data_IF_105314575377
#
_entry.id   IF_105314575377
#
_cell.length_a   1.000
_cell.length_b   1.000
_cell.length_c   1.000
_cell.angle_alpha   90.00
_cell.angle_beta   90.00
_cell.angle_gamma   90.00
#
_symmetry.space_group_name_H-M   'P 1'
#
loop_
_entity.id
_entity.type
_entity.pdbx_description
1 polymer ?
#
# COMPACT_ATOMS: atom_id res chain seq x y z
N UNK A 1 -67.45 54.80 -24.76
CA UNK A 1 -66.79 54.08 -24.94
C UNK A 1 -65.66 53.92 -24.05
N UNK A 2 -65.37 52.87 -22.56
CA UNK A 2 -64.19 52.83 -21.76
C UNK A 2 -63.34 51.83 -22.15
N UNK A 3 -62.52 52.17 -22.23
CA UNK A 3 -60.97 51.10 -21.92
C UNK A 3 -60.78 50.86 -21.16
N UNK A 4 -60.54 49.64 -20.28
CA UNK A 4 -60.27 48.59 -19.48
C UNK A 4 -58.75 48.07 -19.42
N UNK A 5 -57.89 49.16 -18.90
CA UNK A 5 -56.28 48.75 -19.21
C UNK A 5 -56.25 47.58 -18.28
N UNK A 6 -55.93 46.36 -18.71
CA UNK A 6 -55.45 45.46 -17.24
C UNK A 6 -54.06 45.61 -16.86
N UNK A 7 -53.78 45.73 -15.67
CA UNK A 7 -52.15 45.82 -15.26
C UNK A 7 -51.76 44.48 -14.71
N UNK A 8 -51.02 43.38 -15.67
CA UNK A 8 -50.64 42.21 -15.17
C UNK A 8 -49.17 42.65 -14.52
N UNK A 9 -49.34 42.70 -13.24
CA UNK A 9 -48.22 42.38 -12.31
C UNK A 9 -47.31 41.24 -12.61
N UNK A 10 -45.99 41.18 -12.96
CA UNK A 10 -45.28 39.87 -12.85
C UNK A 10 -44.44 40.06 -11.91
N UNK A 11 -44.83 38.81 -10.78
CA UNK A 11 -43.87 38.67 -9.52
C UNK A 11 -42.82 37.98 -10.35
N UNK A 12 -41.19 38.04 -10.34
CA UNK A 12 -40.10 37.65 -10.16
C UNK A 12 -39.83 37.06 -8.58
N UNK A 13 -39.79 35.74 -8.82
CA UNK A 13 -39.24 35.11 -7.77
C UNK A 13 -38.13 34.90 -8.02
N UNK A 14 -37.08 35.50 -6.65
CA UNK A 14 -35.45 35.79 -6.97
C UNK A 14 -35.10 34.61 -5.91
N UNK A 15 -34.57 33.25 -6.45
CA UNK A 15 -34.43 31.84 -6.18
C UNK A 15 -32.99 32.67 -5.60
N UNK A 16 -32.47 32.51 -4.26
CA UNK A 16 -31.54 33.06 -3.68
C UNK A 16 -30.66 30.96 -3.59
N UNK A 17 -29.92 31.11 -4.22
CA UNK A 17 -29.13 30.19 -4.63
C UNK A 17 -28.37 30.04 -3.51
N UNK A 18 -28.12 29.33 -2.58
CA UNK A 18 -27.35 28.76 -1.31
C UNK A 18 -26.35 28.72 -1.86
N UNK A 19 -24.82 28.82 -1.55
CA UNK A 19 -23.87 28.72 -2.41
C UNK A 19 -23.45 26.88 -1.78
N UNK A 20 -23.54 25.84 -2.16
CA UNK A 20 -23.06 24.92 -2.02
C UNK A 20 -21.26 25.27 -1.60
N UNK A 21 -21.59 24.55 0.18
CA UNK A 21 -20.41 24.18 0.77
C UNK A 21 -19.60 22.97 0.11
N UNK A 22 -18.73 22.96 -0.59
CA UNK A 22 -18.14 22.35 -1.02
C UNK A 22 -16.97 21.18 -0.30
N UNK A 23 -18.05 19.92 0.06
CA UNK A 23 -17.43 18.94 0.72
C UNK A 23 -16.12 19.36 1.00
N UNK A 24 -15.21 19.23 2.60
CA UNK A 24 -13.90 19.18 2.18
C UNK A 24 -13.70 17.57 1.98
N UNK A 25 -12.42 18.06 0.93
CA UNK A 25 -12.21 16.91 -0.17
C UNK A 25 -11.00 15.82 0.65
N UNK A 26 -10.59 16.04 1.90
CA UNK A 26 -10.44 14.99 3.11
C UNK A 26 -10.71 15.80 4.47
N UNK A 27 -10.22 15.02 5.65
CA UNK A 27 -10.24 15.37 7.09
C UNK A 27 -8.30 15.41 7.12
N UNK A 28 -8.15 15.60 7.96
CA UNK A 28 -6.79 14.95 8.79
C UNK A 28 -6.89 15.28 10.24
N UNK A 29 -5.49 14.68 10.70
CA UNK A 29 -5.04 15.19 12.18
C UNK A 29 -3.70 14.85 12.41
N UNK A 30 -3.07 14.50 13.63
CA UNK A 30 -1.89 14.27 14.12
C UNK A 30 -1.47 13.08 13.49
N UNK A 31 -0.60 12.68 12.40
CA UNK A 31 -0.38 11.42 12.01
C UNK A 31 -1.58 10.66 11.45
N UNK A 32 -2.61 10.94 10.64
CA UNK A 32 -3.78 10.87 9.97
C UNK A 32 -4.11 11.67 8.97
N UNK A 33 -4.74 11.05 8.06
CA UNK A 33 -5.57 11.59 6.73
C UNK A 33 -7.09 10.51 6.24
N UNK A 34 -7.85 11.18 6.30
CA UNK A 34 -8.97 10.22 5.88
C UNK A 34 -10.03 11.06 4.67
N UNK A 35 -10.04 10.29 4.00
CA UNK A 35 -10.62 10.50 2.45
C UNK A 35 -12.08 9.79 2.86
N UNK A 36 -13.48 11.01 2.25
CA UNK A 36 -14.49 10.71 2.72
C UNK A 36 -14.90 9.10 1.60
N UNK A 37 -15.87 8.86 1.96
CA UNK A 37 -16.74 7.72 0.94
C UNK A 37 -17.25 8.29 -0.02
N UNK A 38 -17.07 7.85 -1.36
CA UNK A 38 -17.91 8.38 -2.45
C UNK A 38 -18.71 7.59 -2.94
N UNK A 39 -19.51 7.66 -4.33
CA UNK A 39 -20.27 6.91 -4.91
C UNK A 39 -19.14 6.04 -6.28
N UNK A 40 -19.34 4.78 -5.91
CA UNK A 40 -18.44 3.15 -6.60
C UNK A 40 -18.64 2.11 -5.62
N UNK A 41 -18.26 0.78 -6.37
CA UNK A 41 -18.47 -0.35 -6.11
C UNK A 41 -17.65 -0.76 -4.62
N UNK A 42 -16.61 0.34 -4.11
CA UNK A 42 -16.75 0.37 -2.22
C UNK A 42 -17.07 1.02 -1.78
N UNK A 43 -18.73 1.90 -1.84
CA UNK A 43 -19.72 2.20 -1.03
C UNK A 43 -19.67 1.45 0.00
N UNK A 44 -19.71 1.98 1.24
CA UNK A 44 -20.00 1.61 2.65
C UNK A 44 -19.16 0.58 3.54
N UNK A 45 -17.56 1.04 2.44
CA UNK A 45 -15.98 -0.32 3.21
C UNK A 45 -15.40 1.37 3.23
N UNK A 46 -14.76 0.71 4.70
CA UNK A 46 -13.64 1.47 4.92
C UNK A 46 -12.12 0.60 4.88
N UNK A 47 -11.59 1.47 3.97
CA UNK A 47 -10.12 0.93 3.86
C UNK A 47 -8.96 1.49 4.95
N UNK A 48 -8.14 0.93 5.38
CA UNK A 48 -7.27 1.44 6.80
C UNK A 48 -5.76 1.41 6.45
N UNK A 49 -5.45 2.52 5.56
CA UNK A 49 -3.86 2.43 4.81
C UNK A 49 -2.51 2.71 5.92
N UNK A 50 -1.67 1.54 6.78
CA UNK A 50 -0.98 1.86 7.29
C UNK A 50 0.47 2.08 6.73
N UNK A 51 0.77 3.68 7.30
CA UNK A 51 2.07 4.01 6.85
C UNK A 51 3.22 3.86 7.93
N UNK A 52 4.82 2.95 7.29
CA UNK A 52 5.44 3.50 8.37
C UNK A 52 6.72 2.75 7.59
N UNK A 53 6.99 3.30 6.32
CA UNK A 53 8.59 2.44 5.96
C UNK A 53 9.50 3.59 5.56
N UNK A 54 10.49 3.71 6.12
CA UNK A 54 11.81 4.96 5.88
C UNK A 54 12.63 4.72 5.02
N UNK A 55 12.11 3.26 4.05
CA UNK A 55 12.81 2.87 3.01
C UNK A 55 12.21 4.17 1.98
N UNK A 56 11.05 3.15 1.72
CA UNK A 56 10.40 2.55 0.25
C UNK A 56 9.28 3.89 -0.26
N UNK A 57 9.08 4.85 0.76
CA UNK A 57 8.21 5.91 0.51
C UNK A 57 7.06 5.76 1.00
N UNK A 58 6.23 4.68 1.61
CA UNK A 58 5.05 4.62 1.52
C UNK A 58 4.34 5.86 2.22
N UNK A 59 4.47 6.50 2.90
CA UNK A 59 4.06 7.84 3.22
C UNK A 59 3.72 8.56 1.86
N UNK A 60 4.32 8.60 1.16
CA UNK A 60 4.06 9.16 -0.46
C UNK A 60 3.18 8.58 -1.16
N UNK A 61 3.11 6.80 -1.44
CA UNK A 61 2.42 5.99 -1.91
C UNK A 61 1.13 5.50 -1.39
N UNK A 62 0.65 5.67 0.14
CA UNK A 62 -0.42 5.06 0.53
C UNK A 62 -1.42 5.88 0.35
N UNK A 63 -0.86 7.25 0.75
CA UNK A 63 -2.26 8.84 0.30
C UNK A 63 -2.32 8.84 -1.11
N UNK A 64 -1.63 8.84 -2.05
CA UNK A 64 -2.49 8.71 -3.43
C UNK A 64 -2.92 7.58 -3.58
N UNK A 65 -2.64 6.02 -3.08
CA UNK A 65 -3.73 4.84 -3.77
C UNK A 65 -5.20 4.95 -2.43
N UNK A 66 -4.86 5.53 -1.30
CA UNK A 66 -6.45 6.15 -1.00
C UNK A 66 -6.86 7.23 -1.74
N UNK A 67 -6.52 8.28 -2.14
CA UNK A 67 -7.33 8.60 -2.68
C UNK A 67 -7.97 7.79 -3.75
N UNK A 68 -7.14 7.06 -4.79
CA UNK A 68 -7.75 6.59 -6.14
C UNK A 68 -9.05 5.60 -5.36
N UNK A 69 -8.99 5.23 -3.75
CA UNK A 69 -9.58 4.13 -3.87
C UNK A 69 -10.53 5.26 -3.57
N UNK A 70 -10.64 6.21 -3.03
CA UNK A 70 -11.91 7.13 -2.17
C UNK A 70 -12.77 7.61 -3.83
N UNK A 71 -11.85 8.06 -4.52
CA UNK A 71 -12.56 9.38 -5.37
C UNK A 71 -12.81 8.32 -6.65
N UNK A 72 -12.14 6.71 -7.06
CA UNK A 72 -12.54 6.15 -8.17
C UNK A 72 -13.06 5.08 -7.78
N UNK A 73 -13.39 4.81 -6.99
CA UNK A 73 -14.36 3.50 -6.10
C UNK A 73 -14.93 3.84 -5.47
N UNK A 74 -15.27 4.80 -4.68
CA UNK A 74 -15.67 5.52 -3.15
C UNK A 74 -15.77 4.38 -2.05
N UNK A 75 -14.82 4.00 -1.63
CA UNK A 75 -14.06 3.43 -0.29
C UNK A 75 -14.30 4.93 0.46
N UNK A 76 -14.66 4.84 1.53
CA UNK A 76 -13.74 5.70 2.85
C UNK A 76 -12.38 5.12 3.32
N UNK A 77 -11.53 6.12 3.07
CA UNK A 77 -10.08 5.36 2.88
C UNK A 77 -9.24 6.49 4.03
N UNK A 78 -8.41 5.46 5.64
CA UNK A 78 -8.13 6.59 6.40
C UNK A 78 -6.63 6.06 6.49
N UNK A 79 -5.68 7.04 6.03
CA UNK A 79 -4.12 6.45 6.22
C UNK A 79 -3.72 7.21 7.46
N UNK A 80 -3.07 5.91 8.46
CA UNK A 80 -2.12 6.43 9.37
C UNK A 80 -0.83 5.96 9.10
N UNK A 81 -0.36 7.23 9.76
CA UNK A 81 1.22 7.74 9.51
C UNK A 81 1.99 7.35 10.81
N UNK A 82 3.56 7.42 10.85
CA UNK A 82 4.42 7.26 12.15
C UNK A 82 4.83 9.19 11.72
N UNK A 83 4.43 9.29 12.72
CA UNK A 83 4.75 10.81 13.19
C UNK A 83 5.81 11.25 14.68
N UNK A 84 6.17 12.36 14.17
CA UNK A 84 6.33 13.11 15.84
C UNK A 84 5.59 14.21 15.87
N UNK A 85 4.55 14.45 16.87
CA UNK A 85 3.98 15.53 17.42
C UNK A 85 3.28 16.07 16.28
N UNK A 86 2.52 14.71 14.99
CA UNK A 86 2.53 15.44 13.65
C UNK A 86 2.70 15.77 12.72
N UNK A 87 4.10 16.16 12.96
CA UNK A 87 5.15 16.01 11.67
C UNK A 87 5.11 14.79 11.40
N UNK A 88 4.79 14.15 10.17
CA UNK A 88 5.18 12.49 9.31
C UNK A 88 6.44 12.69 9.66
N UNK A 89 6.85 11.60 10.12
CA UNK A 89 8.59 10.92 10.16
C UNK A 89 8.30 9.51 10.31
N UNK A 90 8.58 8.62 8.86
CA UNK A 90 8.55 7.38 8.76
C UNK A 90 10.08 6.69 9.74
N UNK A 91 11.08 7.34 10.45
CA UNK A 91 11.69 7.16 10.89
C UNK A 91 11.27 6.62 12.65
N UNK A 92 10.36 6.92 13.10
CA UNK A 92 9.42 7.03 14.12
C UNK A 92 9.25 5.57 14.29
N UNK A 93 9.39 4.37 14.78
CA UNK A 93 8.81 3.17 14.13
C UNK A 93 7.95 2.67 15.33
N UNK A 94 8.09 3.81 16.44
CA UNK A 94 7.21 3.18 17.43
C UNK A 94 5.59 4.44 17.51
N UNK A 95 5.26 5.38 16.56
CA UNK A 95 4.11 5.88 16.04
C UNK A 95 3.32 5.35 15.43
N UNK A 96 2.04 5.41 15.68
CA UNK A 96 0.96 5.19 14.88
C UNK A 96 0.01 6.06 14.96
N UNK A 97 -0.25 6.95 14.35
CA UNK A 97 -1.67 7.94 14.09
C UNK A 97 -2.95 7.16 14.27
N UNK A 98 -3.95 7.35 14.92
CA UNK A 98 -5.54 7.38 14.97
C UNK A 98 -5.53 5.63 15.17
N UNK A 99 -5.11 5.08 15.85
CA UNK A 99 -4.79 3.67 15.39
C UNK A 99 -6.25 3.16 16.08
N UNK A 100 -7.28 3.75 16.70
CA UNK A 100 -9.00 3.38 16.74
C UNK A 100 -9.52 3.62 15.42
N UNK A 101 -8.95 3.87 13.90
CA UNK A 101 -9.33 3.56 12.96
C UNK A 101 -9.50 1.94 12.77
N UNK A 102 -8.52 1.53 13.15
CA UNK A 102 -8.52 0.07 12.67
C UNK A 102 -9.69 -0.45 13.30
N UNK A 103 -11.22 -0.18 14.44
CA UNK A 103 -11.62 -1.17 14.96
C UNK A 103 -12.78 -0.70 13.94
N UNK A 104 -12.80 0.01 12.76
CA UNK A 104 -14.09 0.13 11.51
C UNK A 104 -13.40 -0.46 10.25
N UNK A 105 -11.95 -0.60 10.62
CA UNK A 105 -11.92 -1.63 9.46
C UNK A 105 -12.14 -2.42 8.42
N UNK A 106 -12.91 -2.30 7.21
CA UNK A 106 -13.10 -3.42 6.71
C UNK A 106 -11.94 -4.14 5.57
N UNK A 107 -11.35 -3.15 5.52
CA UNK A 107 -9.44 -3.95 4.80
C UNK A 107 -8.45 -3.07 5.38
N UNK A 108 -7.56 -3.66 5.35
CA UNK A 108 -5.89 -3.23 5.41
C UNK A 108 -5.09 -3.01 4.41
N UNK A 109 -4.36 -2.09 4.07
CA UNK A 109 -3.29 -1.67 3.00
C UNK A 109 -1.80 -1.60 3.99
N UNK A 110 -0.72 -2.30 3.92
CA UNK A 110 0.35 -2.05 4.60
C UNK A 110 1.51 -1.77 3.81
N UNK A 111 2.22 -1.08 4.20
CA UNK A 111 3.15 0.40 4.11
C UNK A 111 4.27 -0.03 5.20
N UNK A 112 4.55 -0.94 5.88
CA UNK A 112 5.06 -1.22 6.94
C UNK A 112 6.50 -1.77 6.95
N UNK A 113 7.53 -1.02 7.82
CA UNK A 113 8.92 -1.64 8.05
C UNK A 113 9.32 -1.55 9.40
N UNK A 114 9.92 -2.71 10.14
CA UNK A 114 10.38 -2.88 11.50
C UNK A 114 9.39 -1.95 12.28
N UNK A 115 8.28 -1.74 12.65
CA UNK A 115 7.15 -1.38 13.45
C UNK A 115 7.33 -1.94 14.91
N UNK A 116 7.56 -0.94 15.81
CA UNK A 116 7.43 -1.26 17.53
C UNK A 116 6.31 -0.38 18.00
N UNK A 117 5.45 -0.53 17.47
CA UNK A 117 4.05 0.39 18.33
C UNK A 117 3.53 -0.11 19.80
N UNK A 118 3.12 0.73 20.13
CA UNK A 118 3.06 0.34 22.14
C UNK A 118 1.84 -0.83 21.55
N UNK A 119 1.78 -1.17 23.31
CA UNK A 119 0.38 -2.55 22.88
C UNK A 119 -0.92 -2.17 23.07
N UNK A 120 -1.21 -0.88 23.15
CA UNK A 120 -2.17 -0.32 22.67
C UNK A 120 -2.85 -0.65 21.25
N UNK A 121 -1.90 0.26 20.62
CA UNK A 121 -1.63 0.39 18.98
C UNK A 121 -1.99 -1.32 18.27
N UNK A 122 -0.59 -1.91 18.90
CA UNK A 122 -1.18 -3.70 18.82
C UNK A 122 -1.97 -4.52 18.99
N UNK A 123 -2.85 -4.17 20.11
CA UNK A 123 -3.83 -4.48 20.30
C UNK A 123 -5.18 -4.70 19.31
N UNK A 124 -5.20 -3.26 18.87
CA UNK A 124 -6.10 -2.60 17.42
C UNK A 124 -5.85 -3.45 16.60
N UNK A 125 -4.30 -3.42 15.81
CA UNK A 125 -4.16 -4.44 14.79
C UNK A 125 -4.55 -5.96 14.89
N UNK A 126 -4.08 -6.17 16.15
CA UNK A 126 -4.61 -7.48 16.18
C UNK A 126 -5.77 -8.10 16.35
N UNK A 127 -6.75 -7.22 16.99
CA UNK A 127 -8.23 -7.20 16.86
C UNK A 127 -8.82 -7.39 15.38
N UNK A 128 -8.24 -6.82 14.68
CA UNK A 128 -8.50 -6.36 13.60
C UNK A 128 -8.56 -7.48 12.11
N UNK A 129 -6.90 -8.46 12.55
CA UNK A 129 -6.95 -9.43 12.33
C UNK A 129 -7.83 -10.46 12.77
N UNK A 130 -7.92 -10.59 13.79
CA UNK A 130 -8.95 -11.53 14.60
C UNK A 130 -10.64 -11.30 14.26
N UNK A 131 -10.84 -10.31 13.47
CA UNK A 131 -11.85 -9.88 12.70
C UNK A 131 -12.38 -10.22 11.65
N UNK A 132 -11.36 -11.06 10.75
CA UNK A 132 -10.45 -11.76 9.23
C UNK A 132 -10.97 -10.46 8.40
N UNK A 133 -10.64 -9.24 8.84
CA UNK A 133 -10.10 -7.96 7.82
C UNK A 133 -9.08 -8.58 6.71
N UNK A 134 -9.15 -8.30 5.66
CA UNK A 134 -8.30 -8.68 4.48
C UNK A 134 -7.04 -7.68 4.88
N UNK A 135 -6.22 -8.48 3.67
CA UNK A 135 -4.86 -7.20 3.67
C UNK A 135 -4.25 -7.89 2.80
N UNK A 136 -3.83 -6.22 2.14
CA UNK A 136 -3.07 -5.98 1.30
C UNK A 136 -1.44 -5.55 0.96
N UNK A 137 -0.80 -6.33 1.42
CA UNK A 137 0.62 -6.01 1.96
C UNK A 137 1.32 -6.34 1.00
N UNK A 138 2.62 -5.25 0.92
CA UNK A 138 3.06 -4.39 0.05
C UNK A 138 4.76 -4.53 0.74
N UNK A 139 5.92 -4.46 -0.42
CA UNK A 139 7.22 -4.22 -0.01
C UNK A 139 7.82 -4.78 1.32
N UNK A 140 7.85 -4.27 2.26
CA UNK A 140 8.91 -4.31 3.30
C UNK A 140 7.55 -4.96 4.31
N UNK A 141 6.50 -4.82 3.72
CA UNK A 141 5.40 -5.28 5.03
C UNK A 141 5.45 -6.92 5.69
N UNK A 142 6.73 -8.37 4.48
CA UNK A 142 7.12 -8.77 5.30
C UNK A 142 8.24 -8.99 6.76
N UNK A 143 8.48 -7.49 6.79
CA UNK A 143 9.34 -7.71 8.14
C UNK A 143 8.65 -6.37 8.67
N UNK A 144 7.31 -6.24 8.71
CA UNK A 144 6.41 -5.35 9.36
C UNK A 144 7.21 -5.07 10.67
N UNK A 145 6.94 -5.84 11.90
CA UNK A 145 7.58 -5.63 12.92
C UNK A 145 8.93 -6.11 13.45
N UNK A 146 9.47 -5.02 14.36
CA UNK A 146 10.74 -5.49 15.28
C UNK A 146 10.62 -4.70 16.32
N UNK A 147 11.64 -5.30 16.76
CA UNK A 147 11.75 -4.57 18.27
C UNK A 147 10.83 -4.40 19.03
N UNK A 148 9.82 -5.02 19.31
CA UNK A 148 8.06 -5.41 20.21
C UNK A 148 9.30 -6.05 21.41
N UNK A 149 9.36 -5.52 22.78
CA UNK A 149 8.86 -5.89 23.89
C UNK A 149 9.27 -7.80 23.90
N UNK A 150 10.12 -7.98 24.81
CA UNK A 150 9.51 -9.83 24.83
C UNK A 150 8.67 -9.81 25.67
N UNK A 151 8.08 -8.99 26.38
CA UNK A 151 6.85 -8.77 27.59
C UNK A 151 5.52 -8.70 26.86
N UNK A 152 5.39 -8.20 25.91
CA UNK A 152 4.24 -7.76 25.27
C UNK A 152 3.51 -8.90 24.65
N UNK A 153 2.44 -9.21 24.80
CA UNK A 153 1.74 -10.30 23.95
C UNK A 153 2.12 -10.26 22.19
N UNK A 154 2.11 -9.07 21.60
CA UNK A 154 2.05 -9.38 20.52
C UNK A 154 3.87 -9.44 19.94
N UNK A 155 4.60 -9.95 21.12
CA UNK A 155 6.09 -10.08 20.62
C UNK A 155 6.93 -11.21 19.51
N UNK A 156 5.06 -12.35 19.11
CA UNK A 156 4.94 -12.85 17.89
C UNK A 156 5.20 -12.16 16.89
N UNK A 157 5.04 -11.00 16.80
CA UNK A 157 5.11 -10.29 15.84
C UNK A 157 6.51 -9.96 14.95
N UNK A 158 7.00 -9.49 15.72
CA UNK A 158 8.20 -9.47 15.24
C UNK A 158 8.99 -10.51 13.97
N UNK A 159 9.53 -9.79 13.37
CA UNK A 159 10.47 -10.91 12.42
C UNK A 159 11.58 -11.86 11.99
N UNK A 160 11.71 -10.88 13.45
CA UNK A 160 12.92 -11.97 13.42
C UNK A 160 12.65 -13.61 14.45
N UNK A 161 11.44 -13.55 15.16
CA UNK A 161 10.66 -14.71 15.77
C UNK A 161 10.28 -15.07 14.88
N UNK A 162 10.95 -16.25 13.88
CA UNK A 162 10.22 -17.26 13.42
C UNK A 162 9.79 -17.14 12.38
N UNK A 163 9.87 -15.84 11.73
CA UNK A 163 9.38 -15.21 10.33
C UNK A 163 8.40 -14.11 10.95
N UNK A 164 7.53 -14.20 12.14
CA UNK A 164 7.10 -13.27 12.75
C UNK A 164 5.69 -13.31 11.94
N UNK A 165 5.20 -11.84 11.91
CA UNK A 165 4.19 -11.71 11.00
C UNK A 165 3.93 -11.66 9.40
N UNK A 166 5.49 -11.41 9.16
CA UNK A 166 5.43 -11.82 7.44
C UNK A 166 5.44 -13.35 7.29
N UNK A 167 6.02 -14.00 7.93
CA UNK A 167 6.03 -15.65 7.45
C UNK A 167 5.12 -16.06 7.95
N UNK A 168 3.78 -16.10 9.22
CA UNK A 168 2.87 -16.86 9.47
C UNK A 168 1.63 -16.16 8.94
N UNK A 169 1.50 -14.60 8.56
CA UNK A 169 0.56 -14.09 7.95
C UNK A 169 0.44 -13.69 6.75
N UNK A 170 1.57 -13.01 6.33
CA UNK A 170 1.68 -12.67 4.98
C UNK A 170 2.17 -13.89 3.66
N UNK A 171 2.84 -14.75 4.50
CA UNK A 171 3.17 -15.98 3.80
C UNK A 171 4.91 -16.05 3.87
N UNK A 172 5.36 -14.88 3.26
CA UNK A 172 6.72 -15.23 3.85
C UNK A 172 7.62 -13.53 4.14
N UNK A 173 8.31 -14.02 5.04
CA UNK A 173 9.66 -13.02 5.41
C UNK A 173 10.56 -12.23 4.98
N UNK A 174 11.07 -11.31 5.06
CA UNK A 174 11.91 -10.83 4.48
C UNK A 174 13.14 -11.74 4.57
N UNK A 175 13.44 -12.61 3.51
CA UNK A 175 14.81 -13.72 3.55
C UNK A 175 15.77 -12.49 2.55
N UNK A 176 16.32 -12.04 1.73
CA UNK A 176 17.35 -11.58 1.36
C UNK A 176 16.74 -10.72 0.05
N UNK A 177 18.13 -9.70 0.00
CA UNK A 177 17.61 -9.50 -1.55
C UNK A 177 18.33 -10.12 -2.23
N UNK A 178 17.06 -10.95 -4.11
CA UNK A 178 17.70 -11.71 -4.68
C UNK A 178 18.21 -10.87 -6.01
N UNK A 179 17.55 -9.93 -6.18
CA UNK A 179 18.00 -8.51 -7.07
C UNK A 179 19.38 -8.39 -6.68
N UNK A 180 20.11 -7.40 -6.70
CA UNK A 180 20.90 -6.34 -6.91
C UNK A 180 20.49 -4.95 -6.07
N UNK A 181 20.17 -5.14 -5.03
CA UNK A 181 19.64 -3.67 -4.53
C UNK A 181 20.04 -2.53 -5.77
N UNK A 182 19.68 -1.74 -5.91
CA UNK A 182 19.49 0.00 -6.44
C UNK A 182 20.55 -0.44 -7.90
N UNK A 183 20.16 -2.04 -8.43
CA UNK A 183 21.68 -1.90 -9.35
C UNK A 183 20.86 -2.87 -10.48
N UNK A 184 19.85 -3.96 -10.27
CA UNK A 184 18.82 -4.55 -10.94
C UNK A 184 17.22 -4.25 -10.53
N UNK A 185 17.06 -4.08 -11.34
CA UNK A 185 15.18 -3.80 -11.58
C UNK A 185 14.89 -5.19 -11.81
N UNK A 186 13.13 -4.89 -11.07
CA UNK A 186 12.28 -6.01 -11.61
C UNK A 186 11.08 -5.87 -12.86
N UNK A 187 11.03 -7.38 -14.12
CA UNK A 187 10.13 -7.12 -14.17
C UNK A 187 9.28 -8.30 -14.29
N UNK A 188 7.70 -8.28 -14.17
CA UNK A 188 6.93 -9.71 -13.83
C UNK A 188 6.45 -9.95 -14.96
N UNK A 189 6.42 -11.90 -15.19
CA UNK A 189 6.00 -12.41 -15.38
C UNK A 189 4.59 -13.14 -14.70
N UNK A 190 3.43 -13.21 -15.63
CA UNK A 190 2.16 -13.83 -14.54
C UNK A 190 2.67 -15.84 -14.55
N UNK A 191 2.16 -16.23 -13.38
CA UNK A 191 2.83 -17.57 -12.74
C UNK A 191 1.84 -18.37 -13.98
N UNK A 192 1.90 -19.07 -14.36
CA UNK A 192 0.92 -20.62 -15.65
C UNK A 192 0.36 -21.14 -14.50
N UNK A 193 -1.12 -20.64 -14.82
CA UNK A 193 -2.61 -20.73 -14.32
C UNK A 193 -3.10 -19.88 -13.44
N UNK A 194 -2.30 -18.35 -13.73
CA UNK A 194 -2.96 -17.63 -12.93
C UNK A 194 -3.45 -16.49 -13.61
N UNK A 195 -3.27 -16.27 -14.79
CA UNK A 195 -3.92 -15.79 -15.65
C UNK A 195 -5.25 -15.27 -15.87
N UNK A 196 -6.47 -16.06 -15.62
CA UNK A 196 -7.54 -15.95 -15.25
C UNK A 196 -7.99 -15.80 -14.02
N UNK A 197 -7.30 -15.50 -13.25
CA UNK A 197 -7.45 -14.94 -11.27
C UNK A 197 -8.02 -13.62 -11.78
N UNK A 198 -9.28 -12.99 -11.37
CA UNK A 198 -9.67 -12.10 -10.90
C UNK A 198 -8.92 -10.44 -10.50
N UNK A 199 -8.43 -11.21 -9.77
CA UNK A 199 -7.31 -10.03 -9.04
C UNK A 199 -6.20 -9.87 -10.13
N UNK A 200 -5.77 -10.25 -11.07
CA UNK A 200 -4.95 -9.69 -12.59
C UNK A 200 -5.77 -9.28 -13.70
N UNK A 201 -7.04 -8.95 -13.33
CA UNK A 201 -7.97 -8.12 -13.97
C UNK A 201 -7.63 -6.73 -14.73
N UNK A 202 -7.02 -6.33 -16.01
CA UNK A 202 -6.28 -5.24 -16.53
C UNK A 202 -5.23 -5.25 -16.29
N UNK A 203 -4.40 -6.23 -15.30
CA UNK A 203 -2.70 -5.91 -15.17
C UNK A 203 -2.15 -6.73 -16.24
N UNK A 204 -1.13 -5.67 -16.93
CA UNK A 204 -0.26 -6.29 -17.57
C UNK A 204 1.40 -6.34 -17.19
N UNK A 205 2.37 -6.60 -17.51
CA UNK A 205 3.48 -6.76 -17.52
C UNK A 205 3.98 -5.51 -16.25
N UNK A 206 4.28 -5.78 -15.39
CA UNK A 206 5.06 -4.55 -14.17
C UNK A 206 6.17 -4.17 -14.35
N UNK A 207 7.02 -3.36 -14.48
CA UNK A 207 8.49 -2.98 -14.41
C UNK A 207 8.23 -1.96 -13.01
N UNK A 208 9.33 -2.69 -11.96
CA UNK A 208 9.81 -1.40 -10.65
C UNK A 208 10.84 -1.25 -10.73
N UNK A 209 11.34 -0.13 -10.54
CA UNK A 209 12.61 -0.10 -9.86
C UNK A 209 13.70 -0.56 -8.81
N UNK A 210 12.65 -1.51 -8.20
CA UNK A 210 13.19 -2.08 -6.50
C UNK A 210 13.71 -3.38 -7.12
N UNK A 211 14.47 -3.94 -6.55
CA UNK A 211 14.94 -5.56 -6.68
C UNK A 211 14.24 -6.52 -6.58
N UNK A 212 14.08 -7.44 -6.98
CA UNK A 212 13.37 -8.69 -6.43
C UNK A 212 14.39 -9.47 -4.63
N UNK A 213 13.50 -9.94 -4.28
CA UNK A 213 13.21 -10.42 -2.84
C UNK A 213 13.35 -11.89 -3.02
N UNK A 214 14.68 -12.61 -2.26
CA UNK A 214 14.22 -14.01 -2.13
C UNK A 214 13.17 -14.41 -1.51
N UNK A 215 12.26 -15.06 -1.94
CA UNK A 215 10.66 -15.23 -1.38
C UNK A 215 10.15 -17.24 -1.61
N UNK A 216 9.91 -17.95 -0.65
CA UNK A 216 9.60 -19.22 -0.46
C UNK A 216 7.53 -18.93 -0.30
N UNK A 217 7.28 -18.42 -0.86
CA UNK A 217 5.38 -18.80 0.07
C UNK A 217 5.15 -20.03 0.09
N UNK A 218 4.33 -20.24 0.87
CA UNK A 218 3.98 -21.63 1.38
C UNK A 218 3.04 -22.26 0.79
N UNK A 219 2.97 -23.28 0.64
CA UNK A 219 2.16 -24.11 -0.34
C UNK A 219 0.48 -23.93 -0.77
N UNK A 220 -0.04 -23.26 0.51
CA UNK A 220 -1.44 -22.61 0.43
C UNK A 220 -1.51 -21.35 -0.12
N UNK A 221 -0.38 -20.41 -0.54
CA UNK A 221 -0.22 -19.69 -1.09
C UNK A 221 -0.66 -20.02 -2.61
N UNK A 222 -1.46 -18.96 -3.91
CA UNK A 222 -1.39 -18.90 -5.10
C UNK A 222 -0.24 -18.01 -5.33
N UNK A 223 0.28 -18.63 -6.17
CA UNK A 223 1.04 -17.16 -6.80
C UNK A 223 0.45 -17.05 -7.31
N UNK A 224 0.51 -15.70 -7.92
CA UNK A 224 0.36 -14.53 -9.11
C UNK A 224 1.31 -14.42 -10.30
N UNK A 225 2.19 -13.45 -9.70
CA UNK A 225 3.46 -13.27 -10.47
C UNK A 225 5.09 -13.55 -9.86
N UNK A 226 5.28 -14.03 -10.71
CA UNK A 226 7.22 -13.91 -11.01
C UNK A 226 8.16 -12.65 -11.12
N UNK A 227 8.78 -12.21 -10.60
CA UNK A 227 9.61 -11.41 -10.57
C UNK A 227 11.30 -11.49 -11.30
N UNK A 228 11.00 -11.43 -12.41
CA UNK A 228 12.45 -11.38 -13.51
C UNK A 228 13.25 -10.59 -13.16
N UNK A 229 14.71 -10.66 -12.56
CA UNK A 229 15.79 -9.67 -12.34
C UNK A 229 16.36 -9.20 -14.08
N UNK A 230 16.21 -8.07 -13.75
CA UNK A 230 17.03 -7.44 -15.18
C UNK A 230 18.50 -7.05 -14.77
N UNK A 231 19.30 -7.03 -15.71
CA UNK A 231 20.74 -6.62 -15.63
C UNK A 231 21.33 -5.79 -15.43
N UNK A 232 19.98 -4.60 -15.12
CA UNK A 232 20.15 -2.96 -14.94
C UNK A 232 18.71 -2.08 -14.66
N UNK A 233 18.32 -1.02 -14.57
CA UNK A 233 17.76 -0.60 -13.96
C UNK A 233 16.34 0.34 -14.75
N UNK A 234 16.66 -0.15 -16.32
CA UNK A 234 15.78 0.24 -16.94
C UNK A 234 14.65 -0.69 -17.61
N UNK A 235 13.47 -0.55 -17.75
CA UNK A 235 12.57 -1.69 -18.38
C UNK A 235 12.90 -2.22 -19.75
N UNK A 236 13.64 -2.25 -20.46
CA UNK A 236 14.38 -2.36 -21.58
C UNK A 236 15.14 -3.31 -21.48
N UNK A 237 16.13 -3.34 -20.70
CA UNK A 237 17.48 -3.90 -19.82
C UNK A 237 16.81 -5.72 -20.06
N UNK A 238 17.34 -6.44 -20.45
CA UNK A 238 18.25 -7.80 -20.73
C UNK A 238 17.71 -8.73 -19.20
N UNK A 239 16.94 -9.29 -19.48
CA UNK A 239 17.24 -10.75 -18.21
C UNK A 239 18.61 -10.51 -17.55
N UNK A 240 18.57 -10.66 -16.15
CA UNK A 240 19.84 -11.49 -15.32
C UNK A 240 20.17 -13.17 -16.17
N UNK A 241 20.87 -13.20 -16.43
CA UNK A 241 21.53 -14.75 -16.43
C UNK A 241 22.30 -15.30 -15.29
N UNK A 242 22.87 -14.27 -14.69
CA UNK A 242 23.71 -14.87 -13.19
C UNK A 242 23.24 -15.86 -12.78
N UNK A 243 23.97 -16.85 -11.70
CA UNK A 243 23.86 -17.44 -10.31
C UNK A 243 23.56 -16.80 -9.18
N UNK A 244 23.08 -17.11 -8.69
CA UNK A 244 23.14 -16.81 -6.73
C UNK A 244 22.90 -17.69 -5.91
N UNK A 245 23.72 -17.98 -4.70
CA UNK A 245 23.16 -19.04 -4.01
C UNK A 245 22.14 -17.86 -2.99
N UNK A 246 21.14 -18.92 -2.70
CA UNK A 246 19.82 -18.65 -1.99
C UNK A 246 20.11 -19.23 -0.35
N UNK A 247 20.03 -17.57 0.48
CA UNK A 247 20.35 -17.61 1.77
C UNK A 247 19.78 -18.45 2.85
N UNK A 248 18.62 -19.74 2.08
CA UNK A 248 18.02 -20.47 3.19
C UNK A 248 18.73 -21.14 3.15
N UNK A 249 19.27 -22.42 2.21
CA UNK A 249 20.17 -23.44 2.26
C UNK A 249 21.75 -23.32 1.02
N UNK A 250 21.89 -21.97 0.61
CA UNK A 250 23.16 -22.39 0.22
C UNK A 250 23.37 -22.40 -1.13
N UNK A 251 22.17 -23.11 -1.62
CA UNK A 251 22.45 -23.96 -3.06
C UNK A 251 22.27 -22.98 -4.02
N UNK A 252 23.01 -23.17 -5.36
CA UNK A 252 23.08 -22.08 -6.64
C UNK A 252 22.22 -22.45 -7.19
N UNK A 253 21.14 -21.73 -7.43
CA UNK A 253 20.55 -21.25 -8.27
C UNK A 253 20.70 -19.83 -9.30
N UNK A 254 20.53 -20.67 -10.63
CA UNK A 254 19.77 -19.34 -12.12
C UNK A 254 18.97 -18.30 -11.29
N UNK A 255 19.63 -16.96 -11.20
CA UNK A 255 18.97 -15.33 -10.89
C UNK A 255 17.42 -15.41 -10.89
N UNK A 256 16.97 -16.44 -12.44
CA UNK A 256 15.54 -16.06 -12.79
C UNK A 256 15.08 -17.91 -13.77
N UNK A 257 15.55 -19.01 -12.82
CA UNK A 257 15.27 -20.34 -13.01
C UNK A 257 15.55 -20.91 -11.73
N UNK A 258 14.44 -21.32 -11.00
CA UNK A 258 12.90 -20.31 -11.09
C UNK A 258 13.34 -19.38 -10.93
N UNK A 259 12.36 -18.36 -11.51
CA UNK A 259 11.94 -16.60 -11.12
C UNK A 259 11.37 -16.76 -9.44
N UNK A 260 11.90 -15.66 -8.59
CA UNK A 260 11.01 -15.75 -7.38
C UNK A 260 9.41 -14.73 -7.79
N UNK A 261 8.82 -15.96 -6.53
CA UNK A 261 7.20 -15.24 -6.64
C UNK A 261 7.59 -13.53 -6.01
N UNK A 262 6.57 -12.78 -6.70
CA UNK A 262 6.68 -11.38 -6.26
C UNK A 262 5.40 -10.86 -5.89
N UNK A 263 4.34 -11.37 -6.04
CA UNK A 263 3.38 -11.65 -6.24
C UNK A 263 2.43 -12.61 -5.44
N UNK A 264 1.13 -12.91 -4.52
CA UNK A 264 0.26 -14.20 -4.18
C UNK A 264 -0.44 -14.08 -3.10
N UNK A 265 -1.37 -14.59 -3.50
CA UNK A 265 -2.57 -14.31 -2.15
C UNK A 265 -2.91 -15.87 -1.49
N UNK A 266 -3.31 -15.13 -0.47
CA UNK A 266 -3.73 -16.81 0.69
C UNK A 266 -4.67 -16.54 1.54
N UNK A 267 -5.40 -17.49 2.07
CA UNK A 267 -6.19 -17.32 2.97
C UNK A 267 -5.60 -18.07 4.38
N UNK A 268 -5.86 -16.99 5.51
CA UNK A 268 -5.08 -17.60 6.90
C UNK A 268 -5.94 -17.24 8.40
N UNK A 269 -6.01 -18.77 8.20
CA UNK A 269 -6.84 -19.03 9.62
C UNK A 269 -6.48 -18.43 10.76
N UNK A 270 -7.11 -17.58 11.62
CA UNK A 270 -6.55 -16.95 12.73
C UNK A 270 -7.62 -17.19 13.96
N UNK A 271 -6.68 -16.57 14.88
CA UNK A 271 -7.19 -17.03 16.26
C UNK A 271 -8.27 -16.83 16.70
N UNK A 272 -9.44 -15.58 16.09
CA UNK A 272 -10.62 -15.30 16.16
C UNK A 272 -11.59 -15.77 15.67
N UNK A 273 -11.12 -17.15 15.00
CA UNK A 273 -12.09 -18.51 14.86
C UNK A 273 -12.53 -17.97 13.20
N UNK A 274 -11.94 -16.51 12.71
CA UNK A 274 -11.84 -16.77 11.02
C UNK A 274 -10.97 -16.85 10.46
N UNK A 275 -10.89 -16.31 8.66
CA UNK A 275 -9.89 -16.45 8.08
C UNK A 275 -9.07 -14.96 7.28
N UNK A 276 -8.12 -14.72 7.33
CA UNK A 276 -7.55 -13.47 6.65
C UNK A 276 -7.77 -13.52 5.05
N UNK A 277 -8.24 -12.85 4.43
CA UNK A 277 -7.51 -13.12 2.81
C UNK A 277 -6.60 -12.31 2.63
N UNK A 278 -5.09 -12.38 2.01
CA UNK A 278 -4.23 -11.85 2.03
C UNK A 278 -3.64 -11.88 0.54
N UNK A 279 -3.74 -10.94 0.33
CA UNK A 279 -2.61 -10.41 -0.93
C UNK A 279 -1.72 -9.97 -0.39
N UNK A 280 -0.13 -10.75 -1.16
CA UNK A 280 1.00 -9.76 -0.33
C UNK A 280 2.28 -9.81 -1.61
N UNK A 281 2.82 -8.05 -2.09
CA UNK A 281 3.56 -8.33 -3.29
C UNK A 281 4.89 -7.60 -2.29
N UNK A 282 6.16 -8.51 -2.88
CA UNK A 282 7.40 -7.88 -2.45
C UNK A 282 7.69 -6.57 -3.74
N UNK A 283 6.81 -5.82 -4.39
CA UNK A 283 7.14 -4.81 -5.31
C UNK A 283 6.00 -3.55 -3.97
N UNK A 284 6.22 -2.50 -4.65
CA UNK A 284 5.46 -1.49 -4.45
C UNK A 284 5.94 -0.47 -3.68
N UNK A 285 7.34 -0.18 -3.93
CA UNK A 285 7.89 1.02 -3.13
C UNK A 285 6.82 2.45 -4.18
N UNK A 286 7.37 3.72 -3.81
CA UNK A 286 6.17 4.72 -3.83
C UNK A 286 6.62 4.67 -5.38
N UNK A 287 8.20 4.45 -6.18
CA UNK A 287 8.89 4.40 -7.76
C UNK A 287 8.16 3.33 -7.99
N UNK A 288 8.04 2.43 -7.58
CA UNK A 288 7.03 0.77 -8.55
C UNK A 288 5.89 1.56 -8.94
N UNK A 289 5.40 1.90 -7.52
CA UNK A 289 3.58 2.44 -7.75
C UNK A 289 3.52 3.52 -8.97
N UNK A 290 4.39 3.89 -9.97
CA UNK A 290 4.46 4.79 -10.97
C UNK A 290 4.21 4.11 -12.29
N UNK A 291 3.98 2.63 -11.85
CA UNK A 291 3.74 1.74 -12.86
C UNK A 291 2.23 1.05 -12.29
N UNK A 292 1.75 1.43 -13.65
CA UNK A 292 0.30 1.42 -13.93
C UNK A 292 -0.44 0.07 -12.85
N UNK A 293 0.16 -0.77 -13.75
CA UNK A 293 -0.29 -2.40 -13.45
C UNK A 293 0.03 -2.78 -12.28
N UNK A 294 0.83 -2.35 -11.95
CA UNK A 294 1.29 -2.36 -10.25
C UNK A 294 0.21 -1.73 -9.63
N UNK A 295 -0.14 -0.34 -9.44
CA UNK A 295 -1.31 0.16 -9.22
C UNK A 295 -2.75 -0.37 -8.84
N UNK A 296 -2.71 -0.98 -10.47
CA UNK A 296 -4.22 -1.80 -10.59
C UNK A 296 -4.17 -3.34 -9.98
N UNK A 297 -3.04 -3.69 -9.60
CA UNK A 297 -2.53 -5.27 -9.07
C UNK A 297 -3.17 -4.69 -7.29
N UNK A 298 -2.44 -3.51 -6.88
CA UNK A 298 -2.68 -3.07 -5.66
C UNK A 298 -4.26 -2.95 -5.25
N UNK A 299 -4.85 -2.24 -5.94
CA UNK A 299 -6.19 -2.09 -6.15
C UNK A 299 -7.04 -3.07 -6.05
N UNK A 300 -7.05 -3.94 -7.36
CA UNK A 300 -7.77 -4.80 -7.45
C UNK A 300 -7.35 -5.90 -6.25
N UNK A 301 -6.25 -6.23 -5.15
CA UNK A 301 -6.01 -6.97 -3.90
C UNK A 301 -7.14 -6.56 -2.97
N UNK A 302 -7.36 -5.20 -2.83
CA UNK A 302 -8.73 -4.60 -2.50
C UNK A 302 -9.64 -5.09 -2.45
N UNK A 303 -10.07 -5.08 -3.31
CA UNK A 303 -11.77 -5.84 -3.97
C UNK A 303 -11.63 -7.59 -3.62
N UNK A 304 -10.44 -7.69 -4.34
CA UNK A 304 -10.52 -9.38 -4.34
C UNK A 304 -10.36 -9.75 -2.66
N UNK A 305 -9.45 -9.06 -1.30
CA UNK A 305 -9.76 -9.00 -0.40
C UNK A 305 -11.11 -9.16 0.20
N UNK A 306 -11.51 -8.06 -0.44
CA UNK A 306 -13.18 -7.75 0.26
C UNK A 306 -14.35 -8.20 -0.37
N UNK A 307 -13.90 -9.51 -0.72
CA UNK A 307 -14.95 -10.41 -1.60
C UNK A 307 -16.07 -9.18 -3.18
N UNK A 308 -15.29 -8.12 -3.24
CA UNK A 308 -16.15 -7.92 -3.65
C UNK A 308 -15.52 -7.81 -5.50
N UNK A 309 -16.72 -7.75 -6.26
CA UNK A 309 -16.03 -7.69 -7.78
C UNK A 309 -15.18 -7.22 -8.19
N UNK A 310 -13.91 -7.79 -8.56
CA UNK A 310 -13.16 -6.94 -9.27
C UNK A 310 -13.15 -6.23 -10.64
N UNK A 311 -12.59 -4.95 -10.84
CA UNK A 311 -13.39 -4.51 -12.10
C UNK A 311 -12.46 -5.06 -13.57
N UNK A 312 -13.29 -5.34 -14.69
CA UNK A 312 -12.22 -5.75 -15.60
C UNK A 312 -11.09 -5.14 -15.79
N UNK A 313 -11.12 -3.77 -15.40
CA UNK A 313 -10.17 -2.64 -15.49
C UNK A 313 -10.38 -1.76 -15.06
N UNK A 314 -9.69 -1.37 -13.26
CA UNK A 314 -9.65 -0.76 -12.33
C UNK A 314 -9.01 0.40 -12.91
N UNK A 315 -9.86 1.92 -12.92
CA UNK A 315 -9.20 3.23 -12.90
C UNK A 315 -8.58 3.46 -11.75
N UNK A 316 -7.29 3.78 -12.13
CA UNK A 316 -6.21 3.38 -11.35
C UNK A 316 -5.23 5.06 -11.43
N UNK A 317 -5.84 6.29 -12.21
CA UNK A 317 -5.30 7.17 -12.48
C UNK A 317 -4.85 7.88 -11.46
N UNK A 318 -3.64 8.61 -11.21
CA UNK A 318 -3.98 9.13 -9.95
C UNK A 318 -4.44 10.91 -9.40
N UNK A 319 -5.30 11.24 -8.51
CA UNK A 319 -6.50 11.84 -8.56
C UNK A 319 -5.76 13.40 -9.03
N UNK A 320 -4.19 13.61 -8.46
CA UNK A 320 -3.52 14.35 -8.16
C UNK A 320 -2.18 14.44 -8.89
N UNK A 321 -1.64 15.11 -9.50
CA UNK A 321 -0.24 14.86 -10.22
C UNK A 321 0.57 14.27 -9.04
N UNK A 322 1.42 13.37 -9.04
CA UNK A 322 1.83 12.26 -8.44
C UNK A 322 3.66 12.02 -8.71
N UNK A 323 4.38 12.31 -8.78
CA UNK A 323 6.14 12.17 -8.81
C UNK A 323 6.48 11.47 -7.39
N UNK A 324 6.58 10.45 -7.56
CA UNK A 324 7.15 9.84 -6.45
C UNK A 324 8.94 9.92 -6.03
N UNK A 325 9.12 10.35 -5.13
CA UNK A 325 10.47 9.87 -4.61
C UNK A 325 11.24 9.09 -5.21
N UNK A 326 12.82 9.12 -5.12
CA UNK A 326 13.82 7.25 -5.00
C UNK A 326 13.14 6.73 -3.72
N UNK A 327 13.45 5.86 -3.79
CA UNK A 327 13.69 5.43 -2.25
C UNK A 327 15.28 5.10 -1.70
N UNK A 328 15.31 5.47 -0.53
CA UNK A 328 16.19 5.29 0.22
C UNK A 328 16.36 5.73 1.50
N UNK A 329 17.41 5.02 2.29
CA UNK A 329 17.00 5.14 4.26
C UNK A 329 17.15 6.01 4.55
N UNK A 330 16.26 6.69 5.25
CA UNK A 330 16.13 7.93 6.09
C UNK A 330 15.60 9.24 5.90
N UNK A 331 15.68 8.70 4.45
CA UNK A 331 14.77 10.03 3.69
C UNK A 331 13.31 10.57 3.74
N UNK A 332 12.80 11.50 4.20
CA UNK A 332 11.78 11.74 3.85
C UNK A 332 11.37 13.06 4.00
N UNK A 333 9.97 13.85 3.40
CA UNK A 333 9.69 15.11 3.19
C UNK A 333 9.82 15.94 5.24
N UNK A 334 10.92 16.02 5.48
CA UNK A 334 10.80 16.81 6.80
C UNK A 334 9.86 18.22 6.74
N UNK A 335 9.06 18.25 8.25
CA UNK A 335 7.90 19.20 8.27
C UNK A 335 7.28 19.16 7.55
N UNK A 336 6.71 18.09 6.46
CA UNK A 336 5.32 17.76 6.64
C UNK A 336 3.89 17.05 7.36
N UNK A 337 2.98 17.70 7.56
CA UNK A 337 1.78 16.91 8.15
C UNK A 337 1.22 16.35 7.46
N UNK A 338 0.06 15.18 7.78
CA UNK A 338 -0.66 14.19 7.23
C UNK A 338 -1.42 14.98 5.66
N UNK A 339 -2.13 16.60 6.36
CA UNK A 339 -2.81 16.87 4.90
C UNK A 339 -2.35 17.20 3.63
N UNK A 340 -0.45 17.48 4.01
CA UNK A 340 0.48 17.91 2.84
C UNK A 340 0.24 16.44 1.75
N UNK A 341 0.51 15.63 2.07
CA UNK A 341 0.01 13.93 1.41
C UNK A 341 -1.35 14.29 0.91
N UNK A 342 -2.36 15.15 0.96
CA UNK A 342 -3.69 14.84 0.06
C UNK A 342 -3.03 15.36 -1.18
N UNK A 343 -2.48 16.51 -1.37
CA UNK A 343 -2.01 17.29 -2.47
C UNK A 343 -1.13 16.59 -3.41
N UNK A 344 -0.24 17.94 -4.11
CA UNK A 344 0.79 17.70 -4.76
C UNK A 344 2.22 17.77 -3.75
N UNK A 345 2.81 16.87 -4.02
CA UNK A 345 4.43 16.72 -2.64
C UNK A 345 4.98 17.56 -3.76
N UNK A 346 5.70 18.22 -2.74
CA UNK A 346 6.85 19.35 -3.20
C UNK A 346 7.82 18.39 -4.09
N UNK A 347 8.68 19.17 -4.84
CA UNK A 347 9.44 18.01 -5.53
C UNK A 347 10.30 16.94 -4.84
N UNK A 348 10.92 15.45 -5.27
CA UNK A 348 10.95 14.50 -4.72
C UNK A 348 12.85 15.04 -3.94
N UNK A 349 12.64 14.60 -3.09
CA UNK A 349 13.97 14.57 -1.98
C UNK A 349 15.14 14.06 -2.99
N UNK A 350 16.27 14.59 -2.98
CA UNK A 350 17.00 14.21 -3.68
C UNK A 350 18.04 13.63 -2.67
N UNK A 351 18.45 12.69 -2.56
CA UNK A 351 19.70 11.98 -1.84
C UNK A 351 20.81 12.67 -1.50
N UNK A 352 20.63 13.01 0.17
CA UNK A 352 22.03 13.86 0.64
C UNK A 352 22.86 13.16 0.18
N UNK A 353 24.27 14.07 -0.23
CA UNK A 353 25.15 13.19 -0.27
C UNK A 353 25.68 12.41 0.63
N UNK A 354 26.08 10.93 0.26
CA UNK A 354 26.76 9.90 0.86
C UNK A 354 27.77 10.84 1.63
N UNK A 355 28.30 10.76 3.03
CA UNK A 355 28.82 11.74 4.12
C UNK A 355 29.93 10.47 3.65
N UNK A 356 31.04 11.63 3.47
CA UNK A 356 32.32 10.28 2.97
C UNK A 356 33.02 10.15 4.20
N UNK A 357 33.20 8.55 3.74
CA UNK A 357 33.63 8.09 5.32
C UNK A 357 34.92 8.58 5.67
N UNK A 358 35.66 9.47 6.90
CA UNK A 358 36.61 9.46 6.86
C UNK A 358 37.61 8.69 7.49
#
# INVERSE_FOLDING_TARGET
MKRHLHLWAALAALVLALPAVAAEAFTSGPGWLEFPAGKGPGAGKHVVLLVGDEEYRSEEALPMLARILSERHGFKCTVLFSHDEGVINPNNGASLGKPDALDTADALVLGLRFRKWNDGALAKFDAAIKRGVPIVATRTSTHAFSGIPKESAFVAYNWNNKGGFGKNVLGETWVSHWGNHKGEATRTAVEPGAEKLAILNGVGVIFGDTDVYEAYPPADAQILLRGLVLKGMNPQDPLSERAKKRATDKQEQGINSPAMAVAWTREVPNAGNTKNRVFTTTMASASDLADESLRRLVVNGVFWGLGLEVPAKADVTPVVEWKPSKYSFNMFHPGLKAEDFAGVLPPPLTAAPAKKKK
#
